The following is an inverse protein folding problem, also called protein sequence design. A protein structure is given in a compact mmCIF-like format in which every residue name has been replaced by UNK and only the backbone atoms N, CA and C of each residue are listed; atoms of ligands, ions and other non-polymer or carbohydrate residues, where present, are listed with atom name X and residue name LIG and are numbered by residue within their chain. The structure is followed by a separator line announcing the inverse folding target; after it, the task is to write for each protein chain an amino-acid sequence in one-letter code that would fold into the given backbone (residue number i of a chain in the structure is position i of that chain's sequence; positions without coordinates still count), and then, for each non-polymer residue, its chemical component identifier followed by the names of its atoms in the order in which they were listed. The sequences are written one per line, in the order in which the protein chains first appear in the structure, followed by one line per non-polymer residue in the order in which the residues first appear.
data_IF_036471569731
#
_entry.id   IF_036471569731
#
_cell.length_a   1.000
_cell.length_b   1.000
_cell.length_c   1.000
_cell.angle_alpha   90.00
_cell.angle_beta   90.00
_cell.angle_gamma   90.00
#
_symmetry.space_group_name_H-M   'P 1'
#
loop_
_entity.id
_entity.type
_entity.pdbx_description
1 polymer ?
#
# COMPACT_ATOMS: atom_id res chain seq x y z
N UNK A 1 -15.10 1.36 -3.93
CA UNK A 1 -13.92 0.93 -4.15
C UNK A 1 -13.76 -0.34 -2.87
N UNK A 2 -12.79 -1.35 -3.36
CA UNK A 2 -12.79 -2.22 -1.82
C UNK A 2 -11.24 -1.95 -2.12
N UNK A 3 -10.89 -2.66 -0.30
CA UNK A 3 -9.56 -2.71 -0.15
C UNK A 3 -8.52 -3.27 -0.74
N UNK A 4 -8.77 -4.23 -2.09
CA UNK A 4 -8.20 -5.28 -2.43
C UNK A 4 -7.29 -4.44 -3.58
N UNK A 5 -8.49 -3.01 -4.21
CA UNK A 5 -8.08 -2.44 -5.24
C UNK A 5 -7.29 -1.31 -4.92
N UNK A 6 -7.00 -1.19 -3.80
CA UNK A 6 -5.79 -0.54 -3.19
C UNK A 6 -4.46 -0.71 -3.06
N UNK A 7 -4.81 -2.38 -2.28
CA UNK A 7 -3.65 -2.99 -2.31
C UNK A 7 -2.96 -3.20 -4.19
N UNK A 8 -3.69 -3.10 -4.92
CA UNK A 8 -3.46 -3.60 -6.42
C UNK A 8 -2.71 -2.24 -6.73
N UNK A 9 -3.45 -1.04 -6.39
CA UNK A 9 -2.88 0.37 -7.20
C UNK A 9 -1.51 0.47 -6.87
N UNK A 10 -1.43 0.04 -5.05
CA UNK A 10 -0.30 0.12 -4.56
C UNK A 10 0.90 -0.60 -5.29
N UNK A 11 0.57 -2.10 -5.21
CA UNK A 11 1.73 -2.51 -6.25
C UNK A 11 2.47 -2.44 -7.83
N UNK A 12 0.89 -1.98 -8.41
CA UNK A 12 1.32 -1.26 -9.59
C UNK A 12 2.62 -0.27 -9.22
N UNK A 13 2.25 0.90 -8.45
CA UNK A 13 2.98 1.87 -8.53
C UNK A 13 4.48 1.08 -8.09
N UNK A 14 4.21 0.19 -6.87
CA UNK A 14 5.58 -0.65 -6.34
C UNK A 14 6.35 -1.27 -7.79
N UNK A 15 6.07 -1.91 -8.09
CA UNK A 15 6.50 -2.02 -9.72
C UNK A 15 6.98 -1.11 -10.99
N UNK A 16 6.05 0.00 -10.91
CA UNK A 16 6.80 0.87 -11.52
C UNK A 16 8.07 1.62 -10.98
N UNK A 17 8.52 1.64 -9.94
CA UNK A 17 9.26 2.65 -9.48
C UNK A 17 10.72 1.02 -9.40
N UNK A 18 10.20 0.22 -9.62
CA UNK A 18 11.14 -1.05 -9.73
C UNK A 18 11.49 -1.07 -10.95
N UNK A 19 11.17 -0.73 -12.35
CA UNK A 19 11.33 -1.06 -13.46
C UNK A 19 12.92 -0.23 -14.06
N UNK A 20 13.84 -1.21 -14.84
CA UNK A 20 14.86 -0.68 -15.09
C UNK A 20 14.57 -1.01 -16.67
N UNK A 21 13.65 -2.10 -17.33
CA UNK A 21 13.51 -1.93 -18.69
C UNK A 21 12.05 -2.95 -18.90
N UNK A 22 11.90 -1.61 -20.71
CA UNK A 22 10.05 -2.37 -20.89
C UNK A 22 10.22 -3.62 -20.88
N UNK A 23 10.92 -4.46 -22.11
CA UNK A 23 10.65 -6.27 -21.82
C UNK A 23 10.60 -6.43 -20.72
N UNK A 24 10.78 -6.39 -19.52
CA UNK A 24 10.46 -6.78 -18.33
C UNK A 24 9.08 -6.51 -17.64
N UNK A 25 8.76 -5.20 -17.86
CA UNK A 25 7.71 -4.87 -17.94
C UNK A 25 6.14 -5.77 -18.03
N UNK A 26 6.36 -6.16 -19.11
CA UNK A 26 4.81 -6.46 -19.60
C UNK A 26 4.82 -7.89 -18.37
N UNK A 27 6.38 -9.25 -17.96
CA UNK A 27 5.77 -10.21 -17.54
C UNK A 27 5.35 -9.66 -15.86
N UNK A 28 5.74 -8.90 -15.30
CA UNK A 28 5.36 -8.21 -13.98
C UNK A 28 4.03 -8.06 -14.15
N UNK A 29 3.37 -7.28 -14.67
CA UNK A 29 2.40 -6.66 -14.79
C UNK A 29 1.33 -7.31 -15.86
N UNK A 30 1.29 -8.75 -15.67
CA UNK A 30 0.45 -9.92 -16.06
C UNK A 30 -0.18 -10.60 -15.31
N UNK A 31 -1.37 -10.80 -15.52
CA UNK A 31 -2.59 -11.06 -14.24
C UNK A 31 -2.11 -12.33 -13.46
N UNK A 32 -0.91 -13.22 -14.09
CA UNK A 32 -0.72 -14.04 -13.51
C UNK A 32 0.70 -14.02 -12.23
N UNK A 33 1.35 -12.76 -12.60
CA UNK A 33 2.39 -11.87 -11.88
C UNK A 33 2.00 -11.35 -10.71
N UNK A 34 0.36 -10.45 -10.92
CA UNK A 34 0.01 -9.43 -10.15
C UNK A 34 -0.84 -10.73 -8.80
N UNK A 35 -1.63 -11.51 -9.64
CA UNK A 35 -2.09 -12.40 -8.45
C UNK A 35 -1.32 -13.22 -7.50
N UNK A 36 0.12 -13.60 -8.09
CA UNK A 36 1.02 -14.08 -7.15
C UNK A 36 1.89 -12.81 -6.39
N UNK A 37 1.87 -11.73 -6.64
CA UNK A 37 2.32 -10.95 -5.82
C UNK A 37 1.65 -10.08 -5.14
N UNK A 38 0.37 -10.00 -5.34
CA UNK A 38 -1.20 -9.42 -3.94
C UNK A 38 -1.48 -10.35 -3.07
N UNK A 39 -1.41 -11.62 -3.75
CA UNK A 39 -2.47 -12.57 -3.65
C UNK A 39 -4.07 -12.64 -3.56
N UNK A 40 -4.46 -11.58 -4.78
CA UNK A 40 -5.23 -11.36 -5.10
C UNK A 40 -5.92 -12.13 -6.41
N UNK A 41 -6.64 -13.15 -6.10
CA UNK A 41 -7.18 -13.97 -7.82
C UNK A 41 -7.37 -13.47 -9.03
N UNK A 42 -6.72 -13.58 -10.30
CA UNK A 42 -6.92 -13.32 -11.84
C UNK A 42 -7.99 -12.49 -11.72
N UNK A 43 -9.47 -13.23 -11.94
CA UNK A 43 -10.44 -12.86 -11.85
C UNK A 43 -11.10 -11.25 -10.64
N UNK A 44 -10.69 -11.16 -9.71
CA UNK A 44 -10.69 -9.94 -8.79
C UNK A 44 -9.40 -8.84 -9.09
N UNK A 45 -8.38 -9.30 -9.86
CA UNK A 45 -7.39 -8.40 -10.51
C UNK A 45 -8.24 -7.53 -11.73
N UNK A 46 -8.38 -8.40 -12.45
CA UNK A 46 -9.29 -7.89 -13.48
C UNK A 46 -10.57 -6.87 -13.56
N UNK A 47 -11.37 -7.50 -12.02
CA UNK A 47 -12.59 -6.75 -11.51
C UNK A 47 -12.17 -5.34 -10.83
N UNK A 48 -10.42 -5.69 -10.25
CA UNK A 48 -10.14 -4.24 -9.77
C UNK A 48 -9.49 -3.63 -10.19
N UNK A 49 -9.01 -3.85 -11.65
CA UNK A 49 -8.49 -3.22 -12.71
C UNK A 49 -9.23 -2.18 -13.24
N UNK A 50 -10.57 -2.59 -13.49
CA UNK A 50 -11.67 -1.93 -14.38
C UNK A 50 -12.63 -0.89 -13.15
N UNK A 51 -12.52 -1.04 -12.12
CA UNK A 51 -12.94 -0.37 -11.07
C UNK A 51 -11.87 1.11 -10.74
N UNK A 52 -10.65 0.64 -11.01
CA UNK A 52 -9.50 1.54 -10.58
C UNK A 52 -9.73 2.96 -11.80
N UNK A 53 -9.78 1.75 -13.57
CA UNK A 53 -9.76 2.55 -14.35
C UNK A 53 -10.87 3.64 -14.79
N UNK A 54 -12.30 3.53 -14.57
CA UNK A 54 -13.62 3.85 -14.44
C UNK A 54 -13.45 4.68 -13.43
N UNK A 55 -12.67 4.70 -12.24
CA UNK A 55 -12.67 5.91 -10.81
C UNK A 55 -11.38 6.43 -11.49
N UNK A 56 -10.58 7.20 -12.34
CA UNK A 56 -9.80 7.36 -12.77
C UNK A 56 -7.92 7.33 -12.06
N UNK A 57 -8.11 6.42 -11.30
CA UNK A 57 -6.79 6.13 -10.20
C UNK A 57 -5.67 4.74 -11.37
N UNK A 58 -6.28 4.07 -12.44
CA UNK A 58 -5.03 3.73 -13.00
C UNK A 58 -5.59 3.98 -14.72
N UNK A 59 -4.97 3.59 -15.55
CA UNK A 59 -4.59 3.81 -16.79
C UNK A 59 -4.61 2.70 -17.82
N UNK A 60 -4.72 2.01 -18.84
CA UNK A 60 -3.51 1.26 -19.49
C UNK A 60 -2.89 2.24 -20.49
N UNK A 61 -1.18 2.36 -20.25
CA UNK A 61 -0.30 2.65 -21.22
C UNK A 61 -1.01 2.67 -22.49
N UNK A 62 -0.58 3.42 -23.42
CA UNK A 62 -1.12 3.36 -24.89
C UNK A 62 0.27 2.43 -25.42
N UNK A 63 -0.35 1.53 -26.56
CA UNK A 63 0.33 0.90 -27.25
C UNK A 63 0.51 -0.65 -26.18
N UNK A 64 1.36 -0.30 -24.99
CA UNK A 64 1.97 -2.15 -24.35
C UNK A 64 0.70 -2.46 -23.47
N UNK A 65 -0.12 -2.08 -23.18
CA UNK A 65 -1.87 -2.32 -22.40
C UNK A 65 -1.10 -2.20 -20.92
N UNK A 66 0.00 -1.84 -20.44
CA UNK A 66 0.17 -2.61 -19.37
C UNK A 66 -0.62 -1.14 -18.20
N UNK A 67 -1.06 -1.64 -16.98
CA UNK A 67 -2.34 -0.78 -16.32
C UNK A 67 -0.84 0.21 -15.35
N UNK A 68 -0.89 1.54 -15.28
CA UNK A 68 -0.68 2.45 -14.63
C UNK A 68 -1.18 3.17 -14.15
N UNK A 69 -0.70 3.00 -12.49
CA UNK A 69 -1.68 4.12 -11.21
C UNK A 69 -1.31 5.33 -11.81
N UNK A 70 -2.35 6.06 -11.76
CA UNK A 70 -2.65 7.56 -11.21
C UNK A 70 -1.86 7.74 -10.06
N UNK A 71 -0.87 8.13 -9.73
CA UNK A 71 -0.30 8.07 -8.64
C UNK A 71 -0.51 9.45 -7.82
N UNK A 72 -0.88 11.07 -8.81
CA UNK A 72 -1.28 11.81 -8.15
C UNK A 72 -2.67 12.11 -7.42
N UNK A 73 -4.06 11.30 -8.59
CA UNK A 73 -5.28 11.35 -7.73
C UNK A 73 -5.33 9.73 -6.80
N UNK A 74 -4.46 8.92 -6.63
CA UNK A 74 -3.90 7.85 -5.68
C UNK A 74 -3.79 8.95 -4.20
N UNK A 75 -2.92 9.27 -4.69
CA UNK A 75 -2.09 10.52 -3.34
C UNK A 75 -3.31 11.30 -2.70
N UNK A 76 -3.78 12.13 -3.59
CA UNK A 76 -5.00 13.05 -2.81
C UNK A 76 -6.54 12.29 -2.36
N UNK A 77 -6.81 10.57 -3.25
CA UNK A 77 -7.86 9.81 -2.16
C UNK A 77 -7.20 9.09 -0.67
N UNK A 78 -6.06 8.65 -1.03
CA UNK A 78 -5.18 8.13 0.06
C UNK A 78 -5.03 8.89 1.15
N UNK A 79 -4.86 10.30 0.68
CA UNK A 79 -4.21 11.39 1.84
C UNK A 79 -5.82 12.22 2.54
N UNK A 80 -6.90 11.86 2.08
CA UNK A 80 -8.27 12.73 2.50
C UNK A 80 -9.53 11.78 2.69
N UNK A 81 -9.42 10.51 1.64
CA UNK A 81 -10.80 9.66 1.99
C UNK A 81 -10.48 8.45 2.50
N UNK A 82 -9.17 8.07 2.33
CA UNK A 82 -9.15 6.78 2.53
C UNK A 82 -9.44 6.22 4.22
N UNK A 83 -9.44 7.30 5.11
CA UNK A 83 -9.86 7.00 6.57
C UNK A 83 -11.07 6.96 7.04
N UNK A 84 -12.18 7.25 6.00
CA UNK A 84 -13.74 7.38 6.33
C UNK A 84 -14.17 6.14 5.38
N UNK A 85 -13.57 6.13 4.16
CA UNK A 85 -13.73 4.83 3.67
C UNK A 85 -13.67 3.06 4.41
N UNK A 86 -12.46 3.00 4.95
CA UNK A 86 -11.97 2.05 5.51
C UNK A 86 -11.50 2.60 6.91
N UNK A 87 -12.22 2.94 7.89
CA UNK A 87 -11.86 3.31 8.87
C UNK A 87 -11.19 1.84 10.18
N UNK A 88 -10.21 2.59 10.63
CA UNK A 88 -8.98 1.51 11.21
C UNK A 88 -10.08 1.05 12.83
N UNK A 89 -10.38 -0.07 13.20
CA UNK A 89 -10.79 -0.44 14.61
C UNK A 89 -9.79 -1.72 15.05
N UNK A 90 -8.93 -0.94 16.35
CA UNK A 90 -8.11 -1.65 17.27
C UNK A 90 -8.17 -3.00 17.36
N UNK A 91 -8.24 -3.64 17.61
CA UNK A 91 -8.46 -5.40 17.40
C UNK A 91 -7.85 -6.08 19.34
N UNK A 92 -7.26 -7.21 19.35
CA UNK A 92 -6.40 -8.05 20.28
C UNK A 92 -5.04 -7.43 20.27
N UNK A 93 -4.43 -7.27 21.34
CA UNK A 93 -3.04 -7.96 21.16
C UNK A 93 -3.06 -9.15 20.38
N UNK A 94 -1.86 -8.98 19.57
CA UNK A 94 -1.34 -10.03 18.82
C UNK A 94 -0.12 -10.18 18.36
N UNK A 95 0.56 -11.26 17.96
CA UNK A 95 1.42 -11.44 17.14
C UNK A 95 1.39 -11.06 15.40
N UNK A 96 2.19 -10.26 14.99
CA UNK A 96 1.78 -9.80 13.55
C UNK A 96 3.30 -8.78 13.16
N UNK A 97 3.13 -8.41 11.85
CA UNK A 97 3.93 -7.25 11.28
C UNK A 97 3.23 -5.48 11.36
N UNK A 98 4.60 -5.49 12.25
CA UNK A 98 4.25 -4.06 12.59
C UNK A 98 3.60 -2.72 11.19
N UNK A 99 2.88 -1.88 11.44
CA UNK A 99 2.57 -1.12 10.41
C UNK A 99 2.74 0.11 10.86
N UNK A 100 1.51 1.09 9.90
CA UNK A 100 1.59 2.60 10.77
C UNK A 100 3.08 2.97 11.21
N UNK A 101 3.43 4.09 12.30
CA UNK A 101 3.87 4.58 12.65
C UNK A 101 5.07 3.50 13.45
N UNK A 102 4.95 2.35 13.45
CA UNK A 102 5.72 1.46 14.07
C UNK A 102 6.45 0.85 12.66
N UNK A 103 6.26 1.03 11.31
CA UNK A 103 6.96 0.55 10.28
C UNK A 103 8.31 1.01 10.26
N UNK A 104 9.04 0.20 9.74
CA UNK A 104 10.27 0.72 8.77
C UNK A 104 10.69 1.88 8.42
N UNK A 105 9.50 2.57 7.72
CA UNK A 105 9.42 3.54 6.80
C UNK A 105 9.22 4.56 7.74
N UNK A 106 8.41 4.32 8.92
CA UNK A 106 8.38 5.99 9.94
C UNK A 106 9.15 5.51 11.36
N UNK A 107 10.39 5.06 11.15
CA UNK A 107 11.17 4.33 12.43
C UNK A 107 12.21 5.80 12.44
N UNK A 108 11.73 6.48 13.88
CA UNK A 108 12.44 7.73 13.88
C UNK A 108 11.93 8.76 13.87
N UNK A 109 10.87 8.87 13.00
CA UNK A 109 10.51 10.02 12.76
C UNK A 109 8.80 10.76 13.50
N UNK A 110 8.66 9.88 14.67
CA UNK A 110 7.68 10.55 15.05
C UNK A 110 7.89 9.71 16.64
N UNK A 111 7.78 10.16 17.80
CA UNK A 111 7.56 10.07 19.25
C UNK A 111 6.34 8.64 19.27
N UNK A 112 6.50 7.61 19.13
CA UNK A 112 5.54 7.19 19.60
C UNK A 112 4.40 7.24 21.05
N UNK A 113 3.09 7.96 20.81
CA UNK A 113 2.27 8.25 22.00
C UNK A 113 1.69 6.83 22.19
N UNK A 114 1.51 5.76 21.93
CA UNK A 114 0.92 4.76 22.27
C UNK A 114 1.53 4.06 22.76
N UNK A 115 0.89 2.72 23.99
CA UNK A 115 1.30 1.69 25.08
C UNK A 115 1.84 0.46 24.11
N UNK A 116 0.73 0.22 23.19
CA UNK A 116 1.10 -0.65 22.18
C UNK A 116 1.81 -0.15 20.11
N UNK A 117 2.39 -0.88 19.54
CA UNK A 117 2.53 -0.66 18.14
C UNK A 117 1.13 -1.24 17.28
N UNK A 118 0.93 -0.86 16.70
CA UNK A 118 -0.06 -1.36 15.45
C UNK A 118 0.71 -2.24 14.76
N UNK A 119 0.32 -3.45 14.54
CA UNK A 119 0.50 -4.64 14.26
C UNK A 119 -0.75 -5.37 12.85
N UNK A 120 -0.46 -5.52 12.05
CA UNK A 120 -1.11 -6.41 11.04
C UNK A 120 -1.04 -8.04 11.45
N UNK A 121 -1.92 -8.72 11.81
CA UNK A 121 -2.23 -9.94 12.66
C UNK A 121 -1.50 -11.00 11.55
N UNK A 122 -0.36 -11.59 11.94
CA UNK A 122 0.34 -12.26 11.08
C UNK A 122 1.55 -13.35 11.38
N UNK A 123 0.85 -14.76 11.29
CA UNK A 123 1.82 -15.95 12.01
C UNK A 123 3.17 -16.15 11.47
N UNK A 124 3.59 -15.23 10.69
CA UNK A 124 4.71 -15.19 10.36
C UNK A 124 5.63 -13.76 11.03
N UNK A 125 4.76 -12.99 11.62
CA UNK A 125 5.15 -11.53 12.05
C UNK A 125 6.04 -12.05 13.55
N UNK A 126 6.83 -11.28 13.60
CA UNK A 126 7.67 -11.10 15.16
C UNK A 126 6.84 -10.02 16.24
N UNK A 127 6.52 -8.97 15.87
CA UNK A 127 6.10 -7.81 16.65
C UNK A 127 5.08 -8.27 17.68
N UNK A 128 4.68 -8.06 18.81
CA UNK A 128 3.69 -8.07 18.97
C UNK A 128 2.83 -6.50 19.63
N UNK A 129 1.80 -6.17 19.43
CA UNK A 129 1.13 -5.04 19.06
C UNK A 129 -0.43 -5.28 19.05
N UNK A 130 -1.04 -3.91 18.91
CA UNK A 130 -2.59 -4.12 18.71
C UNK A 130 -2.97 -4.31 17.43
N UNK A 131 -3.50 -5.47 17.04
CA UNK A 131 -4.11 -5.80 15.89
C UNK A 131 -4.96 -4.71 15.56
N UNK A 132 -4.76 -4.11 13.78
CA UNK A 132 -5.08 -3.55 13.22
C UNK A 132 -5.80 -4.27 11.54
N UNK A 133 -6.71 -4.12 11.34
CA UNK A 133 -7.06 -5.10 9.97
C UNK A 133 -6.35 -4.46 8.78
N UNK A 134 -6.50 -4.85 8.12
CA UNK A 134 -4.57 -4.47 6.75
C UNK A 134 -6.10 -4.25 6.01
N UNK A 135 -5.81 -3.42 4.96
CA UNK A 135 -6.70 -3.15 3.83
C UNK A 135 -7.31 -3.97 3.41
N UNK A 136 -6.20 -5.30 2.94
CA UNK A 136 -7.24 -6.61 2.24
C UNK A 136 -6.25 -7.91 2.79
N UNK A 137 -6.76 -9.01 2.96
CA UNK A 137 -6.54 -10.24 3.84
C UNK A 137 -4.66 -10.45 3.65
N UNK A 138 -4.56 -10.59 2.01
CA UNK A 138 -3.18 -10.49 2.21
C UNK A 138 -2.14 -9.44 1.70
N UNK A 139 -2.96 -8.29 2.27
CA UNK A 139 -1.11 -7.25 1.97
C UNK A 139 -0.49 -7.60 3.53
N UNK A 140 -0.33 -8.17 4.49
CA UNK A 140 0.55 -8.82 5.20
C UNK A 140 1.62 -9.45 4.45
N UNK A 141 1.13 -10.70 3.79
CA UNK A 141 2.17 -11.43 3.00
C UNK A 141 2.74 -10.67 1.56
N UNK A 142 1.98 -10.00 1.08
CA UNK A 142 2.50 -9.16 0.13
C UNK A 142 3.76 -7.84 0.45
N UNK A 143 3.23 -7.44 1.48
CA UNK A 143 4.28 -6.52 1.89
C UNK A 143 5.32 -7.16 2.17
N UNK A 144 5.58 -8.30 2.49
CA UNK A 144 6.54 -8.81 3.06
C UNK A 144 7.51 -9.32 1.96
N UNK A 145 6.97 -9.24 0.46
CA UNK A 145 7.91 -9.74 -0.66
C UNK A 145 8.43 -8.43 -1.31
N UNK A 146 7.81 -7.41 -0.67
CA UNK A 146 8.37 -6.19 -1.89
C UNK A 146 8.24 -5.00 -1.01
N UNK A 147 9.34 -4.33 -0.28
CA UNK A 147 9.67 -3.31 0.56
C UNK A 147 9.25 -2.41 0.44
N UNK A 148 8.88 -1.95 -0.81
CA UNK A 148 8.27 -0.55 -1.60
C UNK A 148 6.69 -0.53 -1.19
N UNK A 149 6.00 -1.96 -1.36
CA UNK A 149 4.89 -1.87 -0.74
C UNK A 149 4.91 -2.10 0.37
N UNK A 150 5.34 -2.55 0.99
CA UNK A 150 5.40 -2.46 2.54
C UNK A 150 5.35 -0.96 3.08
N UNK A 151 6.20 -0.29 2.48
CA UNK A 151 6.43 1.29 2.91
C UNK A 151 5.08 1.72 2.57
N UNK A 152 5.21 1.84 1.15
CA UNK A 152 3.51 2.48 0.93
C UNK A 152 2.17 1.93 2.10
N UNK A 153 1.92 1.15 2.15
CA UNK A 153 0.79 0.48 3.22
C UNK A 153 0.64 0.51 4.51
N UNK A 154 2.16 0.80 4.93
CA UNK A 154 2.20 1.05 6.28
C UNK A 154 2.07 2.45 6.22
N UNK A 155 2.17 3.61 5.57
CA UNK A 155 2.30 4.78 5.38
C UNK A 155 0.65 5.18 5.09
N UNK A 156 -0.19 4.44 4.18
CA UNK A 156 -1.15 4.45 4.84
C UNK A 156 -1.90 3.88 5.99
N UNK A 157 -2.14 3.10 6.87
CA UNK A 157 -2.11 2.73 7.82
C UNK A 157 -1.53 3.65 8.71
N UNK A 158 -0.62 4.70 8.71
CA UNK A 158 -0.48 6.09 9.19
C UNK A 158 -1.43 7.06 8.94
N UNK A 159 -1.96 7.38 7.84
CA UNK A 159 -2.90 8.34 7.42
C UNK A 159 -4.05 7.74 8.24
N UNK A 160 -4.37 6.53 8.13
CA UNK A 160 -5.94 5.91 8.34
C UNK A 160 -5.92 6.30 9.91
N UNK A 161 -5.12 5.96 10.68
CA UNK A 161 -4.82 5.95 12.41
C UNK A 161 -4.15 6.98 13.25
N UNK A 162 -3.37 7.76 12.76
CA UNK A 162 -2.68 8.52 13.05
C UNK A 162 -3.28 9.85 13.28
N UNK A 163 -2.93 10.27 14.30
CA UNK A 163 -3.12 11.74 14.73
C UNK A 163 -2.74 13.15 13.01
N UNK A 164 -3.32 14.22 13.27
CA UNK A 164 -3.38 15.33 12.49
C UNK A 164 -1.03 15.62 11.76
N UNK A 165 -0.50 15.80 12.87
CA UNK A 165 1.14 15.63 12.36
C UNK A 165 1.72 14.16 12.09
N UNK A 166 1.29 13.19 12.36
CA UNK A 166 1.43 11.54 12.23
C UNK A 166 1.23 11.04 10.51
N UNK A 167 -0.30 11.86 10.19
CA UNK A 167 -1.02 11.36 9.21
C UNK A 167 -0.88 12.68 8.09
N UNK A 168 -0.09 13.97 8.65
CA UNK A 168 0.47 14.72 7.42
C UNK A 168 2.19 14.46 7.09
N UNK A 169 2.50 14.06 8.19
CA UNK A 169 4.06 13.05 7.87
C UNK A 169 4.03 11.93 6.65
N UNK A 170 3.19 10.98 7.15
CA UNK A 170 2.79 9.83 6.48
C UNK A 170 2.09 10.40 4.89
N UNK A 171 1.45 11.48 4.69
CA UNK A 171 1.07 11.32 3.51
C UNK A 171 2.18 12.34 2.60
N UNK A 172 3.35 12.97 3.17
CA UNK A 172 4.29 13.80 2.89
C UNK A 172 5.23 12.11 2.41
N UNK A 173 5.78 11.65 2.82
CA UNK A 173 6.25 10.07 2.68
C UNK A 173 5.63 9.52 1.42
N UNK A 174 4.48 9.10 2.36
CA UNK A 174 3.72 8.24 0.81
C UNK A 174 3.76 8.82 -0.80
N UNK A 175 3.74 10.20 -0.74
CA UNK A 175 4.04 10.88 -2.07
C UNK A 175 5.35 10.60 -2.83
N UNK A 176 6.26 11.09 -1.93
CA UNK A 176 7.95 10.40 -2.15
C UNK A 176 7.76 9.20 -2.81
N UNK A 177 7.41 8.02 -2.21
CA UNK A 177 6.74 6.67 -2.20
C UNK A 177 6.20 6.31 -3.65
N UNK A 178 4.93 7.16 -4.16
CA UNK A 178 4.09 6.78 -5.43
C UNK A 178 5.44 7.15 -6.86
N UNK A 179 5.89 8.53 -6.01
CA UNK A 179 6.73 9.40 -7.21
C UNK A 179 7.80 8.21 -7.43
N UNK A 180 8.15 7.51 -6.66
CA UNK A 180 9.30 6.82 -6.85
C UNK A 180 10.85 7.89 -6.45
N UNK A 181 11.45 7.58 -5.62
CA UNK A 181 12.70 8.14 -5.19
C UNK A 181 12.96 9.10 -6.09
N UNK A 182 12.56 10.52 -5.83
CA UNK A 182 13.21 11.90 -6.71
C UNK A 182 14.92 11.51 -6.03
N UNK A 183 15.73 10.77 -6.98
CA UNK A 183 17.31 11.26 -6.76
C UNK A 183 17.12 12.64 -6.64
N UNK A 184 17.42 13.26 -4.96
CA UNK A 184 17.91 14.51 -5.00
C UNK A 184 18.66 15.17 -5.89
N UNK A 185 17.83 16.34 -7.13
CA UNK A 185 18.77 17.28 -7.82
C UNK A 185 18.70 18.57 -6.71
#
# INVERSE_FOLDING_TARGET
MKGQDILLLLKLASLENQQHSAEQAAEHFSMRALEQSTGISKSEVSNALNRCIAAGLAKLERGSGIPRTNTRALNEFLGHGLKYVFPVRPGPIVRGLATAHAAPVLAGQLLSAGEHIPVWEDAQGSDMGQAIEPLFKSAPSAARQDAALYAMLALVDAIRLGNEREASLARTLLEQQLRGASDGR
#
